data_IF_374179521423
#
_entry.id   IF_374179521423
#
_cell.length_a   1.000
_cell.length_b   1.000
_cell.length_c   1.000
_cell.angle_alpha   90.00
_cell.angle_beta   90.00
_cell.angle_gamma   90.00
#
_symmetry.space_group_name_H-M   'P 1'
#
loop_
_entity.id
_entity.type
_entity.pdbx_description
1 polymer ?
#
# COMPACT_ATOMS: atom_id res chain seq x y z
N UNK A 1 -0.62 7.20 14.77
CA UNK A 1 -0.75 5.76 13.41
C UNK A 1 0.74 5.82 13.25
N UNK A 2 1.52 4.50 12.94
CA UNK A 2 2.64 4.38 12.64
C UNK A 2 2.90 4.58 11.36
N UNK A 3 1.90 4.95 10.35
CA UNK A 3 1.96 5.13 9.17
C UNK A 3 3.26 6.05 8.65
N UNK A 4 2.33 7.32 9.27
CA UNK A 4 3.03 8.46 8.71
C UNK A 4 4.05 8.58 9.29
N UNK A 5 4.60 8.32 10.75
CA UNK A 5 5.82 8.13 10.87
C UNK A 5 6.83 7.24 11.00
N UNK A 6 6.45 6.48 10.14
CA UNK A 6 7.15 5.17 9.29
C UNK A 6 8.00 5.78 7.87
N UNK A 7 6.56 6.38 7.32
CA UNK A 7 6.92 7.73 6.17
C UNK A 7 8.16 8.71 6.13
N UNK A 8 7.77 9.19 7.56
CA UNK A 8 8.66 10.36 7.63
C UNK A 8 10.08 9.84 8.24
N UNK A 9 10.67 8.79 8.76
CA UNK A 9 11.47 8.45 9.41
C UNK A 9 12.27 7.80 7.83
N UNK A 10 11.27 7.13 7.31
CA UNK A 10 12.28 6.39 6.00
C UNK A 10 12.81 7.65 4.89
N UNK A 11 12.45 8.72 5.32
CA UNK A 11 12.72 9.89 4.23
C UNK A 11 14.93 10.18 4.39
N UNK A 12 14.82 10.05 5.68
CA UNK A 12 16.59 10.40 5.80
C UNK A 12 17.07 8.82 5.61
N UNK A 13 16.28 7.69 5.07
CA UNK A 13 16.95 6.60 5.38
C UNK A 13 17.37 6.14 4.01
N UNK A 14 18.01 4.94 3.87
CA UNK A 14 18.88 4.59 2.83
C UNK A 14 17.99 2.83 2.31
N UNK A 15 16.75 3.60 1.10
CA UNK A 15 16.01 2.20 0.39
C UNK A 15 16.20 0.98 0.25
N UNK A 16 17.90 0.69 0.11
CA UNK A 16 18.76 -0.21 -0.26
C UNK A 16 19.67 -0.86 0.56
N UNK A 17 19.22 0.15 1.86
CA UNK A 17 20.26 -1.00 3.16
C UNK A 17 19.81 -2.53 3.73
N UNK A 18 18.55 -2.73 3.68
CA UNK A 18 18.41 -3.98 3.61
C UNK A 18 17.84 -4.25 2.65
N UNK A 19 18.29 -5.96 2.22
CA UNK A 19 17.24 -6.68 1.24
C UNK A 19 16.52 -7.55 2.44
N UNK A 20 14.94 -6.89 2.32
CA UNK A 20 13.79 -7.50 3.02
C UNK A 20 13.46 -8.41 2.19
N UNK A 21 12.70 -9.60 2.23
CA UNK A 21 11.93 -10.45 1.56
C UNK A 21 11.04 -10.35 1.02
N UNK A 22 10.70 -10.29 -0.07
CA UNK A 22 9.32 -9.95 -0.63
C UNK A 22 8.70 -11.48 -1.18
N UNK A 23 7.35 -11.42 -0.20
CA UNK A 23 6.32 -12.79 -0.03
C UNK A 23 6.03 -12.88 -1.82
N UNK A 24 5.11 -13.56 -1.92
CA UNK A 24 4.60 -14.33 -3.55
C UNK A 24 5.07 -13.49 -4.70
N UNK A 25 6.38 -13.34 -4.58
CA UNK A 25 7.13 -12.99 -5.88
C UNK A 25 8.02 -13.90 -6.75
N UNK A 26 8.02 -15.11 -5.97
CA UNK A 26 8.78 -16.33 -6.77
C UNK A 26 7.40 -17.52 -6.33
N UNK A 27 7.07 -18.09 -7.42
CA UNK A 27 6.25 -19.39 -7.71
C UNK A 27 7.13 -20.41 -7.99
N UNK A 28 6.78 -21.36 -7.47
CA UNK A 28 7.48 -23.03 -8.18
C UNK A 28 6.26 -23.50 -8.54
N UNK A 29 5.47 -23.44 -8.47
CA UNK A 29 4.34 -24.26 -9.20
C UNK A 29 3.41 -23.23 -10.56
N UNK A 30 3.00 -24.04 -11.49
CA UNK A 30 2.00 -22.91 -12.50
C UNK A 30 0.72 -22.50 -11.86
N UNK A 31 0.48 -23.75 -11.49
CA UNK A 31 -1.19 -23.43 -10.38
C UNK A 31 -0.70 -22.74 -9.62
N UNK A 32 0.29 -22.66 -8.35
CA UNK A 32 0.33 -21.37 -7.68
C UNK A 32 0.20 -20.24 -8.05
N UNK A 33 1.12 -19.80 -9.50
CA UNK A 33 0.79 -18.69 -9.79
C UNK A 33 -0.29 -18.46 -10.19
N UNK A 34 -1.14 -19.03 -11.07
CA UNK A 34 -2.21 -18.39 -11.84
C UNK A 34 -3.46 -17.88 -10.83
N UNK A 35 -3.32 -18.99 -9.27
CA UNK A 35 -4.22 -18.26 -8.16
C UNK A 35 -3.76 -17.38 -7.27
N UNK A 36 -2.59 -16.95 -7.50
CA UNK A 36 -1.86 -16.21 -5.91
C UNK A 36 -0.93 -15.22 -7.00
N UNK A 37 -0.92 -14.88 -8.45
CA UNK A 37 0.06 -14.13 -8.69
C UNK A 37 -0.19 -12.64 -8.57
N UNK A 38 -1.62 -11.87 -7.92
CA UNK A 38 -1.91 -10.96 -7.57
C UNK A 38 -2.39 -11.12 -6.44
N UNK A 39 -2.02 -11.83 -5.59
CA UNK A 39 -2.50 -11.92 -3.77
C UNK A 39 -1.10 -11.34 -3.44
N UNK A 40 -1.48 -10.53 -2.13
CA UNK A 40 -0.77 -10.24 -1.34
C UNK A 40 -0.11 -10.81 0.09
N UNK A 41 1.10 -11.11 0.82
CA UNK A 41 1.25 -11.42 1.76
C UNK A 41 2.35 -10.51 2.43
N UNK A 42 1.94 -10.12 3.55
CA UNK A 42 3.11 -9.37 4.57
C UNK A 42 3.47 -9.85 5.70
N UNK A 43 3.29 -11.14 6.23
CA UNK A 43 3.28 -12.03 7.00
C UNK A 43 4.79 -12.16 7.65
N UNK A 44 5.24 -12.64 6.10
CA UNK A 44 6.26 -13.38 6.72
C UNK A 44 7.79 -11.83 6.36
N UNK A 45 7.35 -10.48 5.55
CA UNK A 45 7.98 -9.73 6.15
C UNK A 45 8.24 -8.37 7.00
N UNK A 46 6.73 -8.96 7.94
CA UNK A 46 6.74 -8.23 9.67
C UNK A 46 7.89 -9.38 10.36
N UNK A 47 7.86 -10.72 9.66
CA UNK A 47 8.75 -11.41 10.76
C UNK A 47 9.77 -11.37 10.88
N UNK A 48 10.65 -11.05 9.18
CA UNK A 48 11.83 -10.53 8.86
C UNK A 48 12.21 -9.57 9.51
N UNK A 49 11.28 -8.68 9.64
CA UNK A 49 11.61 -7.25 9.85
C UNK A 49 11.76 -7.15 11.52
N UNK A 50 11.55 -8.05 12.21
CA UNK A 50 11.32 -8.37 13.58
C UNK A 50 13.08 -8.67 13.87
N UNK A 51 12.80 -9.80 13.25
CA UNK A 51 14.33 -10.50 13.66
C UNK A 51 15.56 -10.32 13.13
N UNK A 52 15.61 -8.82 12.37
CA UNK A 52 17.13 -7.98 11.84
C UNK A 52 16.93 -7.12 13.06
N UNK A 53 15.28 -6.18 13.52
CA UNK A 53 16.08 -5.58 14.55
C UNK A 53 16.37 -6.33 15.76
N UNK A 54 15.74 -7.39 16.03
CA UNK A 54 16.49 -8.29 17.54
C UNK A 54 17.76 -8.75 17.41
N UNK A 55 18.72 -9.35 16.06
CA UNK A 55 19.88 -9.39 15.83
C UNK A 55 20.52 -8.19 15.92
N UNK A 56 20.19 -7.03 15.37
CA UNK A 56 21.23 -5.56 15.58
C UNK A 56 21.15 -5.39 16.85
N UNK A 57 20.26 -5.45 17.39
CA UNK A 57 20.12 -4.37 18.82
C UNK A 57 21.02 -5.51 20.02
N UNK A 58 20.86 -7.27 19.46
CA UNK A 58 21.85 -8.24 20.18
C UNK A 58 22.95 -8.01 20.25
N UNK A 59 23.67 -7.42 18.76
CA UNK A 59 24.84 -7.72 18.39
C UNK A 59 25.10 -6.17 18.66
N UNK A 60 24.74 -4.94 18.14
CA UNK A 60 25.14 -3.94 18.25
C UNK A 60 24.29 -2.63 19.66
N UNK A 61 23.70 -3.51 20.38
CA UNK A 61 23.27 -2.52 21.83
C UNK A 61 21.98 -1.42 20.84
N UNK A 62 21.34 -0.87 21.76
CA UNK A 62 20.26 0.23 20.87
C UNK A 62 20.49 0.64 19.57
N UNK A 63 19.35 0.74 18.81
CA UNK A 63 19.79 0.79 17.23
C UNK A 63 20.10 2.34 17.52
N UNK A 64 21.06 2.85 16.23
CA UNK A 64 21.04 4.06 15.98
C UNK A 64 20.19 5.16 15.21
N UNK A 65 20.00 6.38 15.15
CA UNK A 65 18.95 6.93 14.20
C UNK A 65 18.67 6.45 12.88
N UNK A 66 20.27 6.45 12.51
CA UNK A 66 20.51 6.20 10.96
C UNK A 66 19.87 4.78 10.78
N UNK A 67 20.23 3.99 11.43
CA UNK A 67 20.27 2.56 11.87
C UNK A 67 18.02 2.29 11.54
N UNK A 68 17.74 3.12 12.39
CA UNK A 68 16.53 3.00 11.95
C UNK A 68 15.77 3.40 11.22
N UNK A 69 16.33 4.82 10.55
CA UNK A 69 15.92 4.86 9.61
C UNK A 69 15.56 4.53 7.80
N UNK A 70 17.36 3.83 7.76
CA UNK A 70 17.75 2.57 6.94
C UNK A 70 16.59 1.35 6.98
N UNK A 71 15.91 0.51 8.30
CA UNK A 71 14.95 -0.16 8.18
C UNK A 71 14.02 0.28 7.64
N UNK A 72 13.68 1.43 8.24
CA UNK A 72 12.27 2.08 7.89
C UNK A 72 12.00 2.54 6.69
N UNK A 73 12.97 2.61 5.89
CA UNK A 73 13.08 2.84 4.38
C UNK A 73 13.08 1.76 3.41
N UNK A 74 14.21 0.49 4.30
CA UNK A 74 14.04 -0.35 3.46
C UNK A 74 13.21 -1.50 3.74
N UNK A 75 12.07 -1.33 4.41
CA UNK A 75 10.43 -1.82 4.60
C UNK A 75 10.06 -0.94 3.71
N UNK A 76 9.70 0.02 3.55
CA UNK A 76 8.76 0.76 2.78
C UNK A 76 8.90 0.51 1.11
N UNK A 77 9.93 0.57 0.85
CA UNK A 77 10.68 -0.09 -0.04
C UNK A 77 10.13 -1.43 -0.49
N UNK A 78 10.48 -2.17 0.07
CA UNK A 78 9.54 -3.66 -0.11
C UNK A 78 8.40 -3.96 -0.44
N UNK A 79 7.48 -2.67 0.26
CA UNK A 79 5.71 -2.79 0.57
C UNK A 79 5.75 -2.08 -0.58
N UNK A 80 5.77 -1.12 -1.08
CA UNK A 80 5.71 -0.49 -1.72
C UNK A 80 6.06 -0.98 -3.70
N UNK A 81 7.07 -1.48 -3.78
CA UNK A 81 7.54 -2.61 -4.62
C UNK A 81 6.68 -3.64 -4.96
N UNK A 82 6.39 -4.48 -3.91
CA UNK A 82 5.41 -5.07 -4.59
C UNK A 82 3.83 -4.91 -4.80
N UNK A 83 3.04 -3.53 -4.08
CA UNK A 83 1.82 -3.13 -4.49
C UNK A 83 2.24 -2.98 -5.87
N UNK A 84 3.42 -2.25 -6.39
CA UNK A 84 2.95 -1.34 -7.40
C UNK A 84 3.14 -2.11 -9.14
N UNK A 85 4.22 -3.43 -8.42
CA UNK A 85 4.96 -4.46 -9.50
C UNK A 85 3.30 -5.11 -10.26
N UNK A 86 2.54 -5.57 -8.58
CA UNK A 86 1.48 -6.49 -9.03
C UNK A 86 0.41 -5.38 -9.55
N UNK A 87 -0.10 -4.33 -9.11
CA UNK A 87 -0.82 -3.72 -9.87
C UNK A 87 -0.62 -3.01 -11.68
N UNK A 88 0.70 -2.61 -11.54
CA UNK A 88 1.32 -2.60 -13.12
C UNK A 88 1.07 -3.97 -14.21
N UNK A 89 1.72 -4.93 -13.40
CA UNK A 89 1.53 -6.23 -14.34
C UNK A 89 0.47 -6.62 -14.22
N UNK A 90 -0.75 -6.12 -13.54
CA UNK A 90 -2.18 -6.51 -13.76
C UNK A 90 -2.77 -5.42 -14.92
N UNK A 91 -2.69 -4.17 -14.31
CA UNK A 91 -3.79 -3.56 -15.25
C UNK A 91 -2.86 -3.36 -16.85
N UNK A 92 -1.80 -3.86 -17.09
CA UNK A 92 -0.96 -4.34 -18.78
C UNK A 92 -2.09 -5.96 -18.80
N UNK A 93 -2.18 -6.50 -18.36
CA UNK A 93 -2.58 -7.96 -18.36
C UNK A 93 -4.10 -7.94 -18.48
N UNK A 94 -4.67 -6.58 -18.14
CA UNK A 94 -5.87 -7.22 -18.78
C UNK A 94 -6.32 -5.64 -19.92
N UNK A 95 -5.68 -5.21 -19.94
CA UNK A 95 -5.13 -4.52 -21.82
C UNK A 95 -5.85 -3.12 -20.85
N UNK A 96 -5.82 -2.47 -19.38
CA UNK A 96 -6.27 -1.38 -19.14
C UNK A 96 -5.33 0.14 -19.17
N UNK A 97 -5.90 1.14 -19.32
CA UNK A 97 -5.20 2.18 -19.60
C UNK A 97 -4.71 3.56 -18.11
N UNK A 98 -5.79 2.67 -17.23
CA UNK A 98 -5.71 3.43 -15.82
C UNK A 98 -5.74 2.89 -15.06
N UNK A 99 -4.97 3.54 -13.86
CA UNK A 99 -4.42 2.98 -12.35
C UNK A 99 -4.90 4.02 -11.70
N UNK A 100 -5.70 3.50 -10.52
CA UNK A 100 -5.97 4.12 -9.58
C UNK A 100 -5.68 3.96 -7.94
N UNK A 101 -4.84 4.61 -7.58
CA UNK A 101 -4.71 4.14 -6.17
C UNK A 101 -5.41 5.26 -5.29
N UNK A 102 -5.95 4.73 -4.20
CA UNK A 102 -6.89 5.19 -3.10
C UNK A 102 -7.01 4.26 -1.56
N UNK A 103 -7.08 4.57 -0.91
CA UNK A 103 -7.22 4.76 0.71
C UNK A 103 -5.64 5.02 1.63
N UNK A 104 -5.69 5.08 2.69
CA UNK A 104 -4.93 5.42 3.46
C UNK A 104 -3.70 5.00 3.14
N UNK A 105 -3.50 4.17 2.46
CA UNK A 105 -1.65 4.15 2.15
C UNK A 105 -1.22 4.47 1.32
N UNK A 106 -1.98 5.45 0.59
CA UNK A 106 -2.12 6.50 -1.01
C UNK A 106 -1.52 7.53 -0.43
N UNK A 107 -1.58 7.82 0.86
CA UNK A 107 -0.40 8.95 1.43
C UNK A 107 0.83 9.13 1.68
N UNK A 108 1.12 7.85 1.21
CA UNK A 108 2.57 7.15 1.89
C UNK A 108 3.58 8.37 0.69
N UNK A 109 4.16 8.95 0.67
CA UNK A 109 5.33 9.40 -0.18
C UNK A 109 6.15 8.62 -1.31
N UNK A 110 6.71 7.33 -0.75
CA UNK A 110 7.40 6.19 -1.70
C UNK A 110 5.87 6.29 -2.38
N UNK A 111 5.29 5.61 -2.35
CA UNK A 111 4.60 4.55 -2.86
C UNK A 111 3.62 6.11 -3.78
N UNK A 112 3.90 7.20 -3.40
CA UNK A 112 3.48 8.28 -5.03
C UNK A 112 4.22 8.24 -6.13
N UNK A 113 5.38 8.40 -5.05
CA UNK A 113 6.83 8.72 -6.20
C UNK A 113 6.70 7.48 -7.19
N UNK A 114 6.96 6.22 -6.78
CA UNK A 114 7.14 5.07 -7.59
C UNK A 114 5.79 4.66 -8.73
N UNK A 115 4.72 5.07 -7.56
CA UNK A 115 3.75 4.95 -9.14
C UNK A 115 3.25 5.70 -10.13
N UNK A 116 4.00 6.74 -9.90
CA UNK A 116 4.28 8.23 -11.06
C UNK A 116 5.03 7.71 -11.81
N UNK A 117 6.49 6.89 -11.41
CA UNK A 117 7.48 6.56 -12.37
C UNK A 117 6.92 5.54 -13.20
N UNK A 118 6.25 4.59 -12.63
CA UNK A 118 6.37 3.06 -12.67
C UNK A 118 4.85 3.39 -14.13
N UNK A 119 3.65 4.14 -13.46
CA UNK A 119 2.78 4.24 -14.36
C UNK A 119 3.32 5.10 -15.48
N UNK A 120 4.01 5.74 -15.41
CA UNK A 120 4.83 6.51 -16.85
C UNK A 120 5.22 5.62 -18.02
N UNK A 121 6.43 5.10 -17.12
CA UNK A 121 7.22 3.75 -17.83
C UNK A 121 6.17 2.80 -18.41
N UNK A 122 4.97 2.25 -17.89
CA UNK A 122 4.02 1.59 -18.70
C UNK A 122 2.52 1.94 -19.46
N UNK A 123 2.97 3.41 -19.85
CA UNK A 123 2.36 3.71 -20.40
C UNK A 123 0.35 4.18 -19.55
N UNK A 124 0.31 4.02 -18.26
CA UNK A 124 -0.66 4.10 -17.66
C UNK A 124 -0.96 5.62 -17.27
N UNK A 125 -2.29 5.93 -16.99
CA UNK A 125 -2.90 6.88 -16.97
C UNK A 125 -3.13 6.76 -15.06
N UNK A 126 -2.74 7.57 -14.33
CA UNK A 126 -2.27 7.50 -13.02
C UNK A 126 -3.55 8.73 -12.25
N UNK A 127 -4.04 7.92 -11.37
CA UNK A 127 -5.18 8.94 -10.49
C UNK A 127 -5.12 8.75 -8.98
N UNK A 128 -4.47 9.95 -8.67
CA UNK A 128 -4.10 9.25 -7.05
C UNK A 128 -4.75 10.31 -6.14
N UNK A 129 -5.55 10.13 -5.46
CA UNK A 129 -6.52 11.47 -4.61
C UNK A 129 -5.51 12.72 -4.12
N UNK A 130 -5.18 14.06 -3.30
CA UNK A 130 -4.62 14.48 -2.35
C UNK A 130 -4.45 14.14 -1.31
N UNK A 131 -3.00 14.14 -0.55
CA UNK A 131 -3.23 13.52 0.80
C UNK A 131 -4.30 13.42 1.78
N UNK A 132 -4.58 14.50 1.64
CA UNK A 132 -5.94 15.01 2.90
C UNK A 132 -7.47 13.98 2.17
N UNK A 133 -7.25 13.82 1.10
CA UNK A 133 -8.52 13.00 0.87
C UNK A 133 -8.70 11.23 0.76
N UNK A 134 -6.91 10.71 1.18
CA UNK A 134 -6.74 9.50 1.02
C UNK A 134 -7.46 8.38 2.34
N UNK A 135 -7.83 9.50 3.28
CA UNK A 135 -8.65 8.08 4.57
C UNK A 135 -9.87 8.84 4.53
N UNK A 136 -10.66 8.40 5.08
CA UNK A 136 -12.21 8.42 5.39
C UNK A 136 -12.40 10.03 5.94
N UNK A 137 -13.34 10.25 4.94
CA UNK A 137 -13.37 12.06 4.90
C UNK A 137 -14.86 12.32 4.99
N UNK A 138 -16.07 13.03 5.03
CA UNK A 138 -17.11 13.62 5.03
C UNK A 138 -17.46 14.27 3.81
N UNK A 139 -16.46 14.77 2.37
CA UNK A 139 -16.58 14.95 1.43
C UNK A 139 -17.00 13.92 0.63
N UNK A 140 -15.73 12.89 0.98
CA UNK A 140 -16.29 11.70 0.28
C UNK A 140 -17.68 11.22 0.29
N UNK A 141 -17.83 10.94 1.79
CA UNK A 141 -18.85 10.10 2.14
C UNK A 141 -20.89 11.35 1.11
N UNK A 142 -20.73 12.66 1.60
CA UNK A 142 -21.45 13.55 0.55
C UNK A 142 -21.30 13.52 -0.81
N UNK A 143 -19.93 13.05 -1.20
CA UNK A 143 -20.04 12.96 -2.95
C UNK A 143 -20.91 11.61 -3.42
N UNK A 144 -20.45 10.47 -2.51
CA UNK A 144 -21.32 9.22 -2.32
C UNK A 144 -22.70 9.26 -2.30
N UNK A 145 -23.29 10.06 -1.50
CA UNK A 145 -24.75 10.38 -1.35
C UNK A 145 -25.22 11.38 -2.09
N UNK A 146 -24.62 12.17 -2.68
CA UNK A 146 -25.02 13.44 -3.99
C UNK A 146 -25.52 12.19 -5.36
N UNK A 147 -24.59 10.85 -5.99
CA UNK A 147 -24.14 10.25 -6.89
C UNK A 147 -25.32 9.28 -6.70
N UNK A 148 -25.90 8.93 -5.51
CA UNK A 148 -26.77 7.84 -5.05
C UNK A 148 -28.11 8.54 -5.04
N UNK A 149 -28.47 9.67 -4.99
CA UNK A 149 -29.49 10.68 -5.01
C UNK A 149 -29.82 10.52 -6.49
N UNK A 150 -28.62 11.46 -7.28
CA UNK A 150 -28.84 11.35 -9.09
C UNK A 150 -28.95 10.40 -9.58
N UNK A 151 -28.68 8.73 -9.04
CA UNK A 151 -28.99 7.41 -9.71
C UNK A 151 -30.41 7.45 -9.44
N UNK A 152 -30.98 7.95 -8.58
CA UNK A 152 -32.70 7.69 -8.88
C UNK A 152 -32.89 6.64 -7.08
N UNK A 153 -31.50 6.39 -6.03
CA UNK A 153 -31.35 5.39 -4.91
C UNK A 153 -32.51 5.67 -3.78
N UNK A 154 -33.12 4.68 -3.63
CA UNK A 154 -34.22 5.25 -2.32
C UNK A 154 -33.53 5.56 -1.13
N UNK A 155 -33.65 6.36 -0.34
CA UNK A 155 -33.08 6.84 1.31
C UNK A 155 -33.32 5.92 2.04
N UNK A 156 -32.10 5.42 2.58
CA UNK A 156 -32.54 4.78 3.70
C UNK A 156 -33.60 5.09 4.70
N UNK A 157 -33.96 3.39 5.30
CA UNK A 157 -35.27 3.47 6.22
C UNK A 157 -35.07 4.73 7.52
N UNK A 158 -35.78 4.96 7.85
CA UNK A 158 -35.63 5.82 9.04
C UNK A 158 -35.57 4.84 10.40
N UNK A 159 -34.42 5.01 10.92
CA UNK A 159 -33.53 4.06 12.15
C UNK A 159 -32.78 2.94 11.30
N UNK A 160 -32.26 2.90 10.54
CA UNK A 160 -30.58 1.92 10.07
C UNK A 160 -30.28 2.24 11.16
N UNK A 161 -29.79 1.24 11.89
CA UNK A 161 -28.48 0.98 12.27
C UNK A 161 -27.13 0.62 11.95
N UNK A 162 -26.00 1.65 12.24
CA UNK A 162 -24.83 1.29 11.25
C UNK A 162 -24.42 -0.15 12.05
N UNK A 163 -23.84 -1.16 10.85
CA UNK A 163 -23.60 -2.29 11.46
C UNK A 163 -21.95 -2.40 10.37
N UNK A 164 -21.17 -2.24 11.58
CA UNK A 164 -19.35 -2.26 11.28
C UNK A 164 -18.89 -4.01 10.95
N UNK A 165 -19.57 -4.52 10.48
CA UNK A 165 -19.59 -5.80 10.19
C UNK A 165 -20.15 -6.34 8.87
N UNK A 166 -20.88 -5.83 8.36
CA UNK A 166 -21.56 -5.72 7.20
C UNK A 166 -20.60 -6.17 6.01
N UNK A 167 -20.95 -7.14 5.41
CA UNK A 167 -19.76 -7.52 3.94
C UNK A 167 -20.60 -6.48 3.37
N UNK A 168 -19.70 -6.31 1.99
CA UNK A 168 -19.71 -5.60 0.67
C UNK A 168 -20.32 -6.74 -0.11
#
# INVERSE_FOLDING_TARGET
PGGPELDRLATTGNLNAINFPIAMTLFTDIDDRANKEFSFSFSGLKSAVARHIELAVKKDGPLSQNARADIAASFQEAVVDVLLSKAVLAAKREGLEHLLIAGGVAANSRLRALAIERSTAAGLKLAIPSPGLCTDNGAMVAALGSLAIQAGRPASAAGLAVDPGAGV
#
